data_IF_012564845492
#
_entry.id   IF_012564845492
#
_cell.length_a   1.000
_cell.length_b   1.000
_cell.length_c   1.000
_cell.angle_alpha   90.00
_cell.angle_beta   90.00
_cell.angle_gamma   90.00
#
_symmetry.space_group_name_H-M   'P 1'
#
loop_
_entity.id
_entity.type
_entity.pdbx_description
1 polymer ?
#
# COMPACT_ATOMS: atom_id res chain seq x y z
N UNK A 1 -32.43 -13.00 88.68
CA UNK A 1 -31.75 -13.23 87.96
C UNK A 1 -32.10 -12.72 86.47
N UNK A 2 -31.67 -11.26 86.31
CA UNK A 2 -32.46 -10.63 84.87
C UNK A 2 -30.99 -10.19 84.01
N UNK A 3 -30.54 -10.64 82.94
CA UNK A 3 -29.60 -10.75 81.59
C UNK A 3 -29.81 -9.20 80.78
N UNK A 4 -29.10 -8.05 80.99
CA UNK A 4 -29.23 -7.20 80.06
C UNK A 4 -28.91 -7.62 78.67
N UNK A 5 -29.88 -7.49 77.87
CA UNK A 5 -30.05 -6.68 76.39
C UNK A 5 -29.07 -6.04 75.36
N UNK A 6 -27.90 -6.47 74.84
CA UNK A 6 -27.25 -5.84 73.91
C UNK A 6 -27.69 -5.22 72.98
N UNK A 7 -27.25 -3.72 72.55
CA UNK A 7 -27.97 -3.17 71.63
C UNK A 7 -26.75 -3.58 70.11
N UNK A 8 -26.83 -3.90 69.31
CA UNK A 8 -26.24 -3.95 68.07
C UNK A 8 -26.29 -2.44 67.37
N UNK A 9 -25.21 -2.20 67.40
CA UNK A 9 -24.74 -1.01 66.34
C UNK A 9 -24.40 -1.32 64.81
N UNK A 10 -25.50 -1.24 63.50
CA UNK A 10 -25.16 -1.16 62.39
C UNK A 10 -24.12 -0.41 61.88
N UNK A 11 -23.13 -0.53 61.12
CA UNK A 11 -22.32 0.37 60.52
C UNK A 11 -22.53 1.02 59.20
N UNK A 12 -22.55 2.95 59.15
CA UNK A 12 -23.44 3.09 57.93
C UNK A 12 -22.38 2.85 56.90
N UNK A 13 -22.48 2.19 55.63
CA UNK A 13 -21.93 2.24 54.58
C UNK A 13 -22.18 3.37 53.58
N UNK A 14 -20.86 3.93 53.53
CA UNK A 14 -20.64 5.17 52.92
C UNK A 14 -20.12 5.01 51.48
N UNK A 15 -20.97 5.25 50.45
CA UNK A 15 -20.83 4.84 48.85
C UNK A 15 -20.06 5.81 48.57
N UNK A 16 -18.45 5.49 47.87
CA UNK A 16 -17.85 6.50 47.36
C UNK A 16 -18.42 6.92 46.21
N UNK A 17 -18.58 8.32 46.00
CA UNK A 17 -18.99 8.65 44.54
C UNK A 17 -18.15 8.87 43.56
N UNK A 18 -17.96 7.82 42.71
CA UNK A 18 -16.92 7.79 41.75
C UNK A 18 -17.75 8.81 40.93
N UNK A 19 -16.98 10.09 40.78
CA UNK A 19 -16.46 11.19 40.00
C UNK A 19 -15.77 10.94 38.49
N UNK A 20 -16.80 9.82 37.80
CA UNK A 20 -16.02 9.87 36.26
C UNK A 20 -15.28 11.17 35.77
N UNK A 21 -14.27 11.14 36.22
CA UNK A 21 -13.55 12.58 35.43
C UNK A 21 -13.24 12.10 33.87
N UNK A 22 -14.23 13.05 32.63
CA UNK A 22 -14.00 12.53 32.17
C UNK A 22 -12.21 12.91 31.23
N UNK A 23 -11.26 12.13 31.21
CA UNK A 23 -9.92 12.25 30.74
C UNK A 23 -9.84 12.73 28.96
N UNK A 24 -10.17 13.90 29.18
CA UNK A 24 -9.63 14.44 27.89
C UNK A 24 -8.22 14.23 27.76
N UNK A 25 -7.71 13.17 26.35
CA UNK A 25 -6.73 13.02 26.36
C UNK A 25 -6.10 14.29 26.23
N UNK A 26 -5.06 14.84 26.31
CA UNK A 26 -4.45 16.01 26.14
C UNK A 26 -4.28 16.05 24.70
N UNK A 27 -4.96 16.56 23.49
CA UNK A 27 -4.21 16.80 22.21
C UNK A 27 -3.51 16.90 21.62
N UNK A 28 -2.36 16.09 21.71
CA UNK A 28 -0.86 16.26 21.19
C UNK A 28 -0.62 17.52 20.08
N UNK A 29 0.41 18.42 20.18
CA UNK A 29 0.21 18.97 19.22
C UNK A 29 0.68 18.73 17.86
N UNK A 30 0.20 18.77 16.98
CA UNK A 30 0.22 18.59 15.91
C UNK A 30 1.71 19.00 15.67
N UNK A 31 2.32 17.67 15.17
CA UNK A 31 3.59 17.84 14.13
C UNK A 31 3.87 18.35 12.99
N UNK A 32 4.45 19.45 12.86
CA UNK A 32 4.69 20.00 11.59
C UNK A 32 5.44 19.47 10.63
N UNK A 33 4.26 18.96 9.48
CA UNK A 33 4.86 18.38 8.12
C UNK A 33 5.88 18.58 8.04
N UNK A 34 6.80 20.02 8.10
CA UNK A 34 8.11 20.34 7.15
C UNK A 34 9.11 19.59 8.25
N UNK A 35 8.85 19.20 9.15
CA UNK A 35 9.83 18.39 10.06
C UNK A 35 10.90 17.06 9.15
N UNK A 36 9.52 16.59 7.99
CA UNK A 36 9.68 15.43 7.25
C UNK A 36 10.00 15.82 5.93
N UNK A 37 10.19 16.97 5.67
CA UNK A 37 10.87 17.39 4.35
C UNK A 37 12.12 17.49 4.46
N UNK A 38 12.44 16.14 4.41
CA UNK A 38 14.28 15.94 4.52
C UNK A 38 14.78 16.53 3.30
N UNK A 39 16.22 16.65 3.20
CA UNK A 39 17.17 16.11 1.60
C UNK A 39 16.61 14.86 0.51
N UNK A 40 16.85 13.69 1.28
CA UNK A 40 16.19 12.56 1.30
C UNK A 40 14.34 12.33 0.57
N UNK A 41 13.64 13.01 1.79
CA UNK A 41 11.95 13.26 0.96
C UNK A 41 12.14 14.05 -0.03
N UNK A 42 12.95 15.31 -0.22
CA UNK A 42 12.50 15.84 -1.53
C UNK A 42 13.72 15.30 -2.79
N UNK A 43 14.69 14.09 -2.59
CA UNK A 43 14.74 13.54 -3.61
C UNK A 43 14.25 12.66 -4.07
N UNK A 44 12.72 11.97 -3.57
CA UNK A 44 11.79 11.06 -4.07
C UNK A 44 10.53 12.03 -4.62
N UNK A 45 11.02 11.97 -5.75
CA UNK A 45 9.99 13.29 -5.98
C UNK A 45 8.25 13.64 -5.74
N UNK A 46 7.93 11.77 -6.10
CA UNK A 46 6.44 11.50 -5.76
C UNK A 46 5.88 11.46 -4.04
N UNK A 47 6.42 11.72 -3.02
CA UNK A 47 5.98 12.12 -1.75
C UNK A 47 5.64 13.34 -1.31
N UNK A 48 6.07 14.30 -2.36
CA UNK A 48 5.71 15.64 -1.81
C UNK A 48 4.00 15.71 -2.70
N UNK A 49 4.34 15.13 -3.84
CA UNK A 49 2.94 15.37 -4.89
C UNK A 49 1.67 14.48 -4.10
N UNK A 50 2.54 13.27 -3.47
CA UNK A 50 1.11 12.49 -2.50
C UNK A 50 0.60 13.25 -1.35
N UNK A 51 1.55 14.44 -1.15
CA UNK A 51 1.28 15.37 0.41
C UNK A 51 1.66 13.87 1.78
N UNK A 52 3.25 13.01 1.36
CA UNK A 52 3.52 12.48 2.72
C UNK A 52 3.59 12.72 3.72
N UNK A 53 4.76 13.99 3.66
CA UNK A 53 4.69 14.50 5.13
C UNK A 53 3.57 14.84 6.27
N UNK A 54 2.80 15.12 5.14
CA UNK A 54 1.50 15.29 6.32
C UNK A 54 0.55 14.24 7.04
N UNK A 55 0.78 12.41 6.53
CA UNK A 55 0.90 11.68 6.71
C UNK A 55 1.85 11.38 7.83
N UNK A 56 3.06 11.53 7.90
CA UNK A 56 3.78 11.41 8.57
C UNK A 56 3.94 11.99 9.73
N UNK A 57 3.86 13.62 9.97
CA UNK A 57 3.10 14.19 10.69
C UNK A 57 1.97 13.57 11.88
N UNK A 58 1.11 12.87 10.98
CA UNK A 58 0.09 12.29 11.81
C UNK A 58 0.50 10.60 12.32
N UNK A 59 1.65 10.44 12.63
CA UNK A 59 2.13 9.30 12.77
C UNK A 59 1.81 7.81 12.11
N UNK A 60 1.71 7.91 10.38
CA UNK A 60 1.50 7.05 9.67
C UNK A 60 2.95 6.75 8.63
N UNK A 61 3.45 6.03 9.50
CA UNK A 61 5.11 5.41 8.45
C UNK A 61 4.75 4.44 8.12
N UNK A 62 3.98 3.22 8.27
CA UNK A 62 4.31 1.96 8.03
C UNK A 62 4.87 1.14 9.36
N UNK A 63 4.52 1.51 10.57
CA UNK A 63 5.08 0.81 11.78
C UNK A 63 3.62 -0.61 11.82
N UNK A 64 4.53 -1.63 11.99
CA UNK A 64 3.92 -2.53 12.34
C UNK A 64 2.98 -3.59 11.17
N UNK A 65 3.44 -2.68 9.83
CA UNK A 65 2.95 -3.25 8.73
C UNK A 65 3.55 -3.97 7.61
N UNK A 66 3.07 -5.22 7.70
CA UNK A 66 3.59 -6.19 6.24
C UNK A 66 2.71 -5.67 5.12
N UNK A 67 4.10 -6.23 3.97
CA UNK A 67 3.57 -5.81 2.84
C UNK A 67 4.29 -6.82 1.76
N UNK A 68 3.68 -8.16 1.41
CA UNK A 68 4.68 -8.69 0.14
C UNK A 68 4.58 -7.89 -1.00
N UNK A 69 6.02 -8.33 -1.36
CA UNK A 69 6.74 -7.92 -2.28
C UNK A 69 6.77 -9.08 -3.51
N UNK A 70 5.83 -9.14 -4.80
CA UNK A 70 5.20 -10.40 -5.85
C UNK A 70 6.48 -9.71 -6.90
N UNK A 71 7.77 -10.21 -6.84
CA UNK A 71 8.66 -9.23 -8.16
C UNK A 71 9.50 -10.21 -8.44
N UNK A 72 10.93 -9.49 -9.00
CA UNK A 72 12.43 -9.92 -9.26
C UNK A 72 13.01 -10.57 -8.23
N UNK A 73 12.65 -10.24 -7.18
CA UNK A 73 13.54 -10.30 -5.82
C UNK A 73 13.45 -9.27 -4.85
N UNK A 74 14.66 -9.53 -4.20
CA UNK A 74 15.06 -8.21 -3.54
C UNK A 74 16.52 -8.49 -2.81
N UNK A 75 17.41 -7.64 -3.28
CA UNK A 75 18.60 -7.42 -2.56
C UNK A 75 18.14 -7.16 -0.74
N UNK A 76 17.99 -7.99 0.21
CA UNK A 76 18.00 -7.29 1.25
C UNK A 76 18.88 -7.07 2.36
N UNK A 77 19.85 -7.15 1.74
CA UNK A 77 21.25 -7.27 2.55
C UNK A 77 21.29 -5.61 2.41
N UNK A 78 20.87 -4.89 1.25
CA UNK A 78 21.21 -3.61 1.52
C UNK A 78 21.24 -2.09 2.74
N UNK A 79 22.02 -1.49 2.88
CA UNK A 79 21.40 -0.40 4.20
C UNK A 79 20.04 -0.11 4.04
N UNK A 80 19.78 0.48 2.88
CA UNK A 80 18.12 1.01 2.95
C UNK A 80 17.24 -0.18 3.52
N UNK A 81 17.14 -1.10 3.38
CA UNK A 81 16.55 -2.35 3.99
C UNK A 81 16.54 -2.95 5.38
N UNK A 82 17.70 -2.19 6.04
CA UNK A 82 18.30 -3.12 7.50
C UNK A 82 16.85 -2.62 8.28
N UNK A 83 16.78 -4.17 8.81
CA UNK A 83 15.18 -4.15 9.78
C UNK A 83 13.92 -3.94 8.71
N UNK A 84 13.78 -3.95 7.82
CA UNK A 84 12.69 -3.85 6.93
C UNK A 84 12.15 -5.11 6.56
N UNK A 85 13.65 -6.23 6.85
CA UNK A 85 12.84 -7.75 6.35
C UNK A 85 11.56 -8.43 7.66
N UNK A 86 10.66 -8.42 7.08
CA UNK A 86 9.76 -9.27 8.49
C UNK A 86 9.95 -10.71 8.34
N UNK A 87 9.93 -11.08 6.91
CA UNK A 87 10.14 -12.65 6.92
C UNK A 87 11.38 -12.77 5.45
N UNK A 88 12.22 -13.29 5.54
CA UNK A 88 13.00 -13.38 4.05
C UNK A 88 12.47 -13.77 2.88
N UNK A 89 11.38 -14.54 2.82
CA UNK A 89 10.19 -14.80 1.68
C UNK A 89 10.84 -16.21 1.04
N UNK A 90 10.74 -16.41 -0.27
CA UNK A 90 11.18 -17.28 -1.39
C UNK A 90 11.42 -17.12 -2.65
N UNK A 91 12.57 -17.41 -2.91
CA UNK A 91 12.81 -17.39 -4.31
C UNK A 91 12.39 -18.92 -5.11
N UNK A 92 11.39 -18.60 -6.05
CA UNK A 92 10.95 -19.85 -7.04
C UNK A 92 11.50 -20.13 -8.35
N UNK A 93 12.09 -19.14 -8.33
CA UNK A 93 13.39 -19.65 -9.51
C UNK A 93 14.65 -20.64 -8.88
N UNK A 94 15.17 -19.96 -7.81
CA UNK A 94 16.14 -20.92 -7.19
C UNK A 94 16.00 -21.94 -5.95
N UNK A 95 14.80 -22.39 -5.64
CA UNK A 95 14.11 -22.84 -4.89
C UNK A 95 14.49 -22.81 -3.80
N UNK A 96 14.47 -21.74 -3.11
CA UNK A 96 15.10 -21.22 -1.34
C UNK A 96 14.50 -20.32 -1.38
N UNK A 97 14.88 -20.47 0.65
CA UNK A 97 14.56 -19.31 1.25
C UNK A 97 15.23 -17.72 1.07
N UNK A 98 14.67 -16.84 0.96
CA UNK A 98 15.43 -15.92 0.36
C UNK A 98 15.51 -15.75 -0.89
N UNK A 99 15.55 -14.56 -1.21
CA UNK A 99 15.83 -14.13 -2.85
C UNK A 99 16.92 -12.81 -2.57
N UNK A 100 17.39 -13.42 -4.35
CA UNK A 100 18.40 -12.57 -4.70
C UNK A 100 17.39 -11.49 -5.50
N UNK A 101 17.51 -10.88 -6.27
CA UNK A 101 17.21 -9.60 -7.66
C UNK A 101 18.64 -9.11 -8.33
N UNK A 102 18.51 -10.21 -9.15
CA UNK A 102 19.49 -10.28 -10.66
C UNK A 102 18.64 -9.15 -11.62
N UNK A 103 17.70 -9.42 -11.44
CA UNK A 103 17.28 -8.00 -12.61
C UNK A 103 17.41 -6.26 -11.52
N UNK A 104 16.95 -6.37 -10.34
CA UNK A 104 17.32 -5.11 -9.98
C UNK A 104 15.50 -4.36 -9.73
N UNK A 105 14.71 -5.10 -10.65
CA UNK A 105 13.44 -4.44 -10.38
C UNK A 105 12.77 -4.42 -9.12
N UNK A 106 12.82 -5.37 -8.55
CA UNK A 106 12.04 -6.04 -7.31
C UNK A 106 12.51 -5.06 -6.04
N UNK A 107 14.03 -4.94 -6.14
CA UNK A 107 14.72 -3.85 -5.14
C UNK A 107 14.27 -2.22 -5.29
N UNK A 108 14.60 -1.78 -6.94
CA UNK A 108 13.45 -0.60 -7.07
C UNK A 108 12.39 -0.09 -6.21
N UNK A 109 11.41 -1.14 -6.66
CA UNK A 109 10.14 -1.25 -5.95
C UNK A 109 10.07 -1.36 -4.67
N UNK A 110 10.81 -2.00 -4.19
CA UNK A 110 11.43 -2.07 -2.52
C UNK A 110 11.48 -0.75 -2.10
N UNK A 111 12.60 -0.18 -3.11
CA UNK A 111 13.27 1.07 -2.60
C UNK A 111 11.82 2.75 -2.79
N UNK A 112 10.92 2.39 -3.14
CA UNK A 112 9.91 3.30 -3.20
C UNK A 112 8.87 3.33 -2.24
N UNK A 113 8.82 1.35 -2.45
CA UNK A 113 7.76 1.03 -0.67
C UNK A 113 8.12 1.48 0.64
N UNK A 114 9.62 1.63 0.42
CA UNK A 114 9.94 0.91 2.32
C UNK A 114 11.46 0.87 2.32
N UNK A 115 12.37 1.86 1.82
CA UNK A 115 13.99 2.09 1.74
C UNK A 115 13.76 3.25 3.36
N UNK A 116 14.59 2.81 3.78
CA UNK A 116 14.79 3.35 5.40
C UNK A 116 15.13 4.88 5.58
N UNK A 117 13.92 5.79 6.09
CA UNK A 117 14.56 6.86 6.55
C UNK A 117 15.96 7.37 7.07
N UNK A 118 17.16 7.35 6.47
CA UNK A 118 18.47 7.34 7.62
C UNK A 118 19.44 8.65 6.80
N UNK A 119 18.90 9.57 6.26
CA UNK A 119 19.23 11.27 5.81
C UNK A 119 20.42 10.69 4.81
N UNK A 120 19.91 9.35 3.83
CA UNK A 120 20.75 9.14 2.68
C UNK A 120 19.91 8.80 1.42
N UNK A 121 20.77 9.74 0.34
CA UNK A 121 19.70 9.26 -1.10
C UNK A 121 18.19 9.76 -1.41
N UNK A 122 17.39 8.56 -0.73
CA UNK A 122 16.24 8.71 -0.91
C UNK A 122 15.52 7.72 0.07
N UNK A 123 14.14 7.87 0.64
CA UNK A 123 13.72 6.76 1.44
C UNK A 123 12.16 7.04 0.89
N UNK A 124 11.41 5.26 1.51
CA UNK A 124 10.28 4.97 0.38
C UNK A 124 8.98 5.59 0.94
N UNK A 125 7.66 5.77 0.95
CA UNK A 125 6.60 5.95 1.14
C UNK A 125 6.43 5.47 3.01
N UNK A 126 6.61 4.10 2.82
CA UNK A 126 6.42 3.40 4.06
C UNK A 126 7.63 2.93 4.85
N UNK A 127 8.61 4.10 4.91
CA UNK A 127 9.75 3.70 5.51
C UNK A 127 10.22 3.10 6.81
N UNK A 128 9.22 2.71 7.66
CA UNK A 128 8.87 2.27 8.61
C UNK A 128 8.03 0.85 8.84
N UNK A 129 8.15 0.42 7.39
CA UNK A 129 7.12 -0.88 7.22
C UNK A 129 7.67 -2.39 7.02
N UNK A 130 7.33 -2.94 6.98
CA UNK A 130 8.22 -4.66 6.64
C UNK A 130 8.03 -5.08 5.78
N UNK A 131 8.91 -5.61 4.71
CA UNK A 131 8.90 -6.53 3.69
C UNK A 131 8.95 -7.67 3.98
N UNK A 132 8.45 -8.65 3.12
CA UNK A 132 8.40 -10.25 2.80
C UNK A 132 8.43 -10.35 1.23
N UNK A 133 9.54 -10.65 0.64
CA UNK A 133 10.03 -10.56 -0.69
C UNK A 133 9.65 -11.73 -1.48
N UNK A 134 9.33 -11.99 -2.20
CA UNK A 134 9.01 -13.50 -3.56
C UNK A 134 9.97 -13.07 -4.88
N UNK A 135 10.47 -13.82 -5.28
CA UNK A 135 11.02 -14.09 -6.12
C UNK A 135 10.22 -15.06 -7.73
N UNK A 136 9.34 -14.97 -8.16
CA UNK A 136 8.75 -15.39 -9.60
C UNK A 136 9.44 -15.17 -10.71
N UNK A 137 9.05 -16.55 -11.84
CA UNK A 137 9.56 -15.89 -13.40
C UNK A 137 11.19 -16.34 -13.66
N UNK A 138 11.23 -16.24 -14.56
CA UNK A 138 12.72 -16.85 -14.89
C UNK A 138 13.56 -14.83 -15.52
N UNK A 139 14.82 -15.14 -14.99
CA UNK A 139 15.59 -13.63 -15.56
C UNK A 139 15.55 -13.56 -16.87
N UNK A 140 15.44 -14.49 -17.97
CA UNK A 140 15.71 -14.05 -19.61
C UNK A 140 14.65 -14.61 -19.87
N UNK A 141 13.01 -15.07 -19.41
CA UNK A 141 11.80 -14.92 -20.20
C UNK A 141 10.80 -14.37 -19.22
N UNK A 142 10.26 -13.36 -19.57
CA UNK A 142 9.03 -13.07 -18.82
C UNK A 142 7.63 -13.90 -18.69
N UNK A 143 8.11 -15.19 -18.85
CA UNK A 143 7.54 -16.12 -18.04
C UNK A 143 6.45 -15.68 -16.66
N UNK A 144 4.79 -15.68 -16.94
CA UNK A 144 4.65 -16.19 -15.28
C UNK A 144 4.02 -17.43 -15.07
N UNK A 145 4.79 -18.19 -13.91
CA UNK A 145 3.90 -19.14 -13.33
C UNK A 145 3.15 -18.95 -12.60
N UNK A 146 1.94 -19.40 -13.08
CA UNK A 146 0.64 -19.36 -11.99
C UNK A 146 0.81 -19.74 -10.99
N UNK A 147 1.55 -21.10 -10.66
CA UNK A 147 1.73 -21.60 -9.34
C UNK A 147 2.47 -21.05 -8.21
N UNK A 148 3.56 -20.69 -9.18
CA UNK A 148 4.97 -19.59 -7.81
C UNK A 148 3.90 -18.33 -7.32
N UNK A 149 3.33 -17.76 -8.60
CA UNK A 149 2.39 -16.34 -8.30
C UNK A 149 1.13 -16.78 -6.88
N UNK A 150 0.44 -17.44 -7.31
CA UNK A 150 -0.36 -18.00 -6.35
C UNK A 150 0.14 -18.50 -4.64
N UNK A 151 1.37 -19.08 -5.13
CA UNK A 151 1.89 -19.33 -3.64
C UNK A 151 2.50 -18.18 -2.88
N UNK A 152 2.85 -17.17 -3.84
CA UNK A 152 3.73 -15.94 -3.85
C UNK A 152 2.62 -15.43 -2.46
N UNK A 153 1.54 -15.40 -3.17
CA UNK A 153 0.18 -14.43 -2.48
C UNK A 153 -0.44 -15.19 -1.04
N UNK A 154 0.06 -16.32 -1.31
CA UNK A 154 -1.23 -17.45 0.07
C UNK A 154 0.20 -17.31 1.14
N UNK A 155 1.65 -17.47 0.83
CA UNK A 155 2.61 -17.29 1.85
C UNK A 155 2.63 -16.22 2.51
N UNK A 156 2.94 -14.81 1.54
CA UNK A 156 2.71 -13.31 2.06
C UNK A 156 1.49 -13.49 3.38
N UNK A 157 0.49 -13.60 2.68
CA UNK A 157 -0.61 -13.72 3.48
C UNK A 157 -0.51 -14.41 4.69
N UNK A 158 -0.48 -15.70 4.80
CA UNK A 158 -0.06 -16.34 6.01
C UNK A 158 1.13 -15.75 6.89
N UNK A 159 1.90 -15.35 6.49
CA UNK A 159 3.22 -14.09 7.06
C UNK A 159 2.91 -13.18 7.30
N UNK A 160 1.55 -12.23 7.58
CA UNK A 160 0.93 -11.13 7.83
C UNK A 160 0.78 -10.30 7.07
N UNK A 161 1.17 -10.10 5.91
CA UNK A 161 0.93 -9.01 5.17
C UNK A 161 -0.65 -8.83 4.60
N UNK A 162 -1.38 -8.14 4.51
CA UNK A 162 -2.69 -7.75 4.01
C UNK A 162 -2.75 -6.84 2.48
N UNK A 163 -1.35 -6.52 2.31
CA UNK A 163 -0.93 -5.65 0.79
C UNK A 163 -0.28 -6.30 0.40
N UNK A 164 -0.63 -6.65 -0.92
CA UNK A 164 0.33 -7.63 -1.91
C UNK A 164 0.71 -6.24 -2.84
N UNK A 165 2.18 -6.06 -2.97
CA UNK A 165 2.37 -5.39 -4.26
C UNK A 165 2.86 -6.02 -5.67
N UNK A 166 2.18 -5.85 -6.62
CA UNK A 166 2.27 -6.72 -7.91
C UNK A 166 2.67 -5.91 -8.84
N UNK A 167 4.00 -5.71 -9.37
CA UNK A 167 4.45 -4.24 -10.19
C UNK A 167 4.60 -4.97 -11.53
N UNK A 168 3.70 -5.55 -11.93
CA UNK A 168 3.80 -6.45 -12.96
C UNK A 168 1.86 -6.97 -13.72
N UNK A 169 1.71 -7.23 -14.95
CA UNK A 169 0.56 -7.95 -15.34
C UNK A 169 1.13 -8.20 -16.43
N UNK A 170 -0.10 -9.79 -16.84
CA UNK A 170 -0.14 -10.12 -18.07
C UNK A 170 -0.35 -8.75 -19.39
N UNK A 171 0.17 -9.17 -20.46
CA UNK A 171 0.02 -8.00 -21.56
C UNK A 171 -1.35 -7.87 -22.16
N UNK A 172 -2.31 -8.59 -21.80
CA UNK A 172 -3.66 -8.87 -22.33
C UNK A 172 -4.33 -7.67 -21.70
N UNK A 173 -5.41 -7.36 -22.57
CA UNK A 173 -6.23 -5.95 -22.18
C UNK A 173 -7.13 -6.02 -21.39
N UNK A 174 -7.29 -5.63 -20.03
CA UNK A 174 -8.45 -6.21 -19.57
C UNK A 174 -10.43 -6.53 -20.32
N UNK A 175 -10.33 -6.17 -21.68
CA UNK A 175 -11.88 -6.09 -21.67
C UNK A 175 -11.75 -7.06 -22.41
N UNK A 176 -10.40 -7.95 -22.88
CA UNK A 176 -10.81 -9.44 -23.45
C UNK A 176 -10.53 -10.61 -22.32
N UNK A 177 -10.18 -10.29 -20.96
CA UNK A 177 -10.47 -11.39 -20.04
C UNK A 177 -11.89 -10.93 -20.00
N UNK A 178 -12.49 -12.65 -19.37
CA UNK A 178 -13.36 -13.06 -19.08
C UNK A 178 -13.40 -14.02 -17.58
N UNK A 179 -13.73 -14.46 -17.14
CA UNK A 179 -13.48 -15.89 -15.73
C UNK A 179 -12.87 -16.97 -16.75
N UNK A 180 -13.77 -17.29 -17.93
CA UNK A 180 -13.34 -18.49 -18.15
C UNK A 180 -11.95 -18.64 -18.52
N UNK A 181 -11.49 -17.32 -19.75
CA UNK A 181 -10.04 -17.11 -20.12
C UNK A 181 -9.21 -17.02 -19.18
N UNK A 182 -9.27 -16.30 -18.11
CA UNK A 182 -8.69 -16.20 -16.95
C UNK A 182 -7.85 -17.30 -15.93
N UNK A 183 -9.31 -18.09 -15.92
CA UNK A 183 -8.77 -19.37 -15.48
C UNK A 183 -8.36 -20.80 -16.08
N UNK A 184 -8.16 -20.06 -17.75
CA UNK A 184 -7.29 -21.00 -18.42
C UNK A 184 -5.83 -20.61 -18.08
N UNK A 185 -5.53 -18.97 -18.05
CA UNK A 185 -4.13 -18.65 -18.21
C UNK A 185 -3.76 -18.99 -16.66
N UNK A 186 -4.17 -18.39 -15.55
CA UNK A 186 -4.35 -18.34 -14.52
C UNK A 186 -5.22 -19.03 -13.05
N UNK A 187 -5.13 -20.45 -13.23
CA UNK A 187 -6.27 -21.29 -12.42
C UNK A 187 -6.05 -20.61 -11.10
N UNK A 188 -4.57 -21.35 -10.71
CA UNK A 188 -4.43 -21.25 -9.14
C UNK A 188 -4.43 -19.98 -8.99
N UNK A 189 -3.53 -18.95 -9.13
CA UNK A 189 -3.93 -17.35 -9.22
C UNK A 189 -5.35 -16.96 -9.10
N UNK A 190 -6.81 -17.59 -9.61
CA UNK A 190 -7.87 -16.91 -9.53
C UNK A 190 -8.37 -17.31 -8.41
N UNK A 191 -8.18 -18.78 -8.14
CA UNK A 191 -9.14 -19.65 -6.47
C UNK A 191 -8.22 -18.74 -5.75
N UNK A 192 -6.69 -18.47 -5.60
CA UNK A 192 -5.73 -17.77 -4.41
C UNK A 192 -6.37 -16.60 -4.09
N UNK A 193 -6.45 -15.53 -5.34
CA UNK A 193 -7.36 -14.18 -5.50
C UNK A 193 -8.82 -14.02 -4.45
N UNK A 194 -9.72 -15.11 -5.28
CA UNK A 194 -10.67 -15.18 -4.67
C UNK A 194 -10.74 -15.14 -2.62
N UNK A 195 -9.96 -16.15 -2.46
CA UNK A 195 -9.68 -16.48 -1.07
C UNK A 195 -9.26 -15.24 -0.53
N UNK A 196 -8.06 -14.42 -1.10
CA UNK A 196 -7.77 -14.17 -0.28
C UNK A 196 -8.32 -12.66 -0.06
N UNK A 197 -9.25 -12.37 -1.09
CA UNK A 197 -9.89 -10.79 -0.79
C UNK A 197 -11.06 -11.19 0.05
N UNK A 198 -11.65 -12.75 0.01
CA UNK A 198 -12.47 -12.38 1.11
C UNK A 198 -11.86 -12.42 2.31
N UNK A 199 -10.65 -12.94 2.45
CA UNK A 199 -9.77 -12.97 3.95
C UNK A 199 -9.44 -11.84 4.26
N UNK A 200 -9.44 -10.73 3.38
CA UNK A 200 -9.01 -9.33 3.95
C UNK A 200 -7.94 -8.64 2.89
N UNK A 201 -7.20 -9.21 2.50
CA UNK A 201 -6.24 -8.77 1.75
C UNK A 201 -6.92 -7.91 0.45
N UNK A 202 -5.90 -6.64 -0.03
CA UNK A 202 -5.55 -6.06 -0.59
C UNK A 202 -4.26 -6.13 -1.49
N UNK A 203 -4.88 -6.50 -3.42
CA UNK A 203 -3.82 -6.20 -4.29
C UNK A 203 -3.77 -4.90 -5.00
N UNK A 204 -2.99 -4.72 -4.86
CA UNK A 204 -2.22 -4.04 -6.29
C UNK A 204 -1.57 -4.00 -7.30
N UNK A 205 -1.58 -3.39 -8.86
CA UNK A 205 -1.30 -3.88 -9.53
C UNK A 205 -1.73 -2.23 -10.69
N UNK A 206 -0.16 -2.45 -11.61
CA UNK A 206 0.04 -1.24 -12.32
C UNK A 206 -0.91 -1.65 -13.42
N UNK A 207 -1.55 -0.21 -14.24
CA UNK A 207 -2.36 -0.21 -15.87
C UNK A 207 -1.47 -1.10 -17.08
N UNK A 208 -0.50 -0.81 -16.57
CA UNK A 208 0.23 -1.10 -17.61
C UNK A 208 1.62 0.21 -18.57
N UNK A 209 2.05 -0.30 -19.54
CA UNK A 209 2.93 0.31 -20.35
C UNK A 209 3.05 0.67 -21.19
N UNK A 210 1.75 0.48 -22.19
CA UNK A 210 1.24 0.26 -23.71
C UNK A 210 1.09 1.43 -24.48
N UNK A 211 0.43 2.29 -23.18
CA UNK A 211 -0.14 3.58 -24.12
C UNK A 211 -1.39 3.37 -24.31
N UNK A 212 -2.23 2.80 -23.41
CA UNK A 212 -3.60 1.87 -24.24
C UNK A 212 -4.85 3.00 -23.07
N UNK A 213 -5.48 2.98 -23.92
CA UNK A 213 -7.02 3.86 -22.88
C UNK A 213 -7.36 2.48 -21.73
N UNK A 214 -7.52 1.43 -21.91
CA UNK A 214 -7.89 0.24 -20.82
C UNK A 214 -6.11 -0.31 -20.25
N UNK A 215 -6.83 -0.51 -19.08
CA UNK A 215 -5.46 -1.32 -18.55
C UNK A 215 -5.29 -2.58 -18.94
N UNK A 216 -4.35 -3.38 -18.35
CA UNK A 216 -4.04 -4.82 -18.67
C UNK A 216 -5.20 -5.77 -17.71
N UNK A 217 -4.55 -7.27 -17.95
CA UNK A 217 -5.53 -8.10 -17.34
C UNK A 217 -5.91 -7.95 -15.45
N UNK A 218 -4.80 -8.22 -15.12
CA UNK A 218 -4.84 -8.14 -13.25
C UNK A 218 -5.28 -6.54 -12.89
N UNK A 219 -4.66 -5.89 -13.02
CA UNK A 219 -5.35 -4.50 -12.53
C UNK A 219 -7.00 -4.27 -13.35
N UNK A 220 -7.55 -4.95 -14.43
CA UNK A 220 -8.85 -4.93 -14.69
C UNK A 220 -9.64 -6.05 -14.51
N UNK A 221 -9.35 -6.72 -13.56
CA UNK A 221 -9.74 -7.86 -13.30
C UNK A 221 -10.91 -8.32 -12.97
N UNK A 222 -11.50 -7.02 -11.71
CA UNK A 222 -12.54 -7.09 -11.59
C UNK A 222 -13.56 -6.49 -12.25
N UNK A 223 -13.35 -6.38 -13.80
CA UNK A 223 -14.53 -6.08 -14.34
C UNK A 223 -15.14 -7.35 -14.48
N UNK A 224 -14.12 -8.78 -14.75
CA UNK A 224 -14.83 -10.17 -15.24
C UNK A 224 -15.21 -10.46 -14.01
N UNK A 225 -14.44 -10.37 -12.45
CA UNK A 225 -15.20 -10.75 -11.36
C UNK A 225 -15.30 -9.67 -10.36
N UNK A 226 -16.37 -9.45 -9.99
CA UNK A 226 -16.98 -8.34 -9.54
C UNK A 226 -16.58 -8.41 -7.92
N UNK A 227 -16.51 -9.49 -7.54
CA UNK A 227 -16.27 -10.01 -6.19
C UNK A 227 -15.21 -9.55 -5.35
N UNK A 228 -13.66 -9.39 -6.51
CA UNK A 228 -12.45 -9.30 -6.06
C UNK A 228 -12.27 -7.57 -6.10
N UNK A 229 -13.10 -6.91 -6.42
CA UNK A 229 -12.70 -4.72 -6.44
C UNK A 229 -12.75 -4.61 -4.82
N UNK A 230 -13.49 -4.79 -4.24
CA UNK A 230 -13.00 -4.17 -2.96
C UNK A 230 -11.43 -5.04 -2.18
N UNK A 231 -11.04 -5.53 -2.74
CA UNK A 231 -9.70 -6.18 -2.01
C UNK A 231 -9.03 -5.71 -3.83
N UNK A 232 -9.03 -4.99 -4.30
CA UNK A 232 -8.39 -4.37 -5.61
C UNK A 232 -7.68 -2.64 -5.73
N UNK A 233 -6.87 -2.71 -6.39
CA UNK A 233 -6.74 -1.07 -6.72
C UNK A 233 -5.60 -1.24 -8.29
N UNK A 234 -5.93 -0.55 -9.25
CA UNK A 234 -5.08 -0.60 -10.03
C UNK A 234 -4.64 0.79 -10.26
N UNK A 235 -3.70 0.67 -10.61
CA UNK A 235 -2.68 2.22 -10.68
C UNK A 235 -2.10 2.37 -11.80
N UNK A 236 -2.53 4.00 -11.95
CA UNK A 236 -1.96 4.30 -13.07
C UNK A 236 -0.65 5.65 -13.11
N UNK A 237 0.17 5.55 -13.35
CA UNK A 237 1.22 6.81 -13.62
C UNK A 237 1.31 7.62 -14.04
N UNK A 238 1.26 9.51 -13.28
CA UNK A 238 1.83 10.16 -13.72
C UNK A 238 3.52 10.69 -13.81
N UNK A 239 3.25 11.90 -14.29
CA UNK A 239 5.09 12.15 -14.14
C UNK A 239 5.49 12.25 -12.98
N UNK A 240 6.58 12.62 -12.35
CA UNK A 240 6.91 12.62 -11.30
C UNK A 240 6.77 14.23 -10.78
N UNK A 241 6.20 15.04 -11.45
CA UNK A 241 5.47 16.26 -10.10
C UNK A 241 3.96 16.27 -10.12
N UNK A 242 3.40 15.09 -10.99
CA UNK A 242 1.94 14.66 -10.76
C UNK A 242 0.92 15.66 -12.25
N UNK A 243 2.34 16.46 -12.94
CA UNK A 243 1.36 17.63 -14.26
C UNK A 243 0.71 16.64 -14.95
N UNK A 244 0.97 15.68 -15.23
CA UNK A 244 0.09 14.76 -16.44
C UNK A 244 0.48 13.30 -16.14
N UNK A 245 -0.54 12.47 -16.85
CA UNK A 245 0.12 11.02 -17.26
C UNK A 245 1.52 10.86 -17.33
N UNK A 246 1.77 9.75 -17.64
CA UNK A 246 3.26 9.02 -17.87
C UNK A 246 3.37 8.94 -19.47
N UNK A 247 3.92 9.39 -20.08
CA UNK A 247 3.69 9.06 -21.33
C UNK A 247 3.77 7.58 -22.22
N UNK A 248 3.97 6.96 -21.52
CA UNK A 248 3.74 5.56 -21.41
C UNK A 248 2.79 4.53 -20.89
N UNK A 249 2.09 5.41 -19.89
CA UNK A 249 0.97 4.45 -18.64
C UNK A 249 -0.02 4.50 -19.73
N UNK A 250 -0.44 3.14 -19.65
CA UNK A 250 -1.87 3.12 -19.49
C UNK A 250 -3.23 3.59 -18.88
N UNK A 251 -4.56 3.84 -19.52
CA UNK A 251 -5.32 4.70 -18.41
C UNK A 251 -6.03 3.45 -17.39
N UNK A 252 -6.87 4.45 -16.22
CA UNK A 252 -7.46 3.16 -16.12
C UNK A 252 -8.74 2.68 -16.57
N UNK A 253 -9.15 3.51 -17.17
CA UNK A 253 -10.13 2.51 -18.58
C UNK A 253 -11.56 2.16 -17.41
N UNK A 254 -11.62 1.11 -18.05
CA UNK A 254 -12.51 0.23 -17.44
C UNK A 254 -12.52 -0.17 -15.54
N UNK A 255 -10.83 -0.08 -15.29
CA UNK A 255 -10.82 0.06 -14.15
C UNK A 255 -11.23 1.40 -13.07
N UNK A 256 -11.89 2.09 -13.41
CA UNK A 256 -11.66 3.64 -13.38
C UNK A 256 -12.44 3.79 -11.93
N UNK A 257 -13.05 2.75 -11.38
CA UNK A 257 -14.11 2.26 -9.93
C UNK A 257 -13.04 1.84 -8.67
N UNK A 258 -12.05 1.62 -8.82
CA UNK A 258 -11.00 1.07 -8.51
C UNK A 258 -9.87 1.65 -8.86
N UNK A 259 -9.21 2.16 -9.61
CA UNK A 259 -8.08 2.81 -10.22
C UNK A 259 -7.55 4.54 -9.34
N UNK A 260 -6.36 4.46 -9.16
CA UNK A 260 -6.06 5.32 -8.37
C UNK A 260 -4.85 6.42 -9.40
N UNK A 261 -4.73 7.37 -9.44
CA UNK A 261 -3.38 7.90 -10.21
C UNK A 261 -2.40 8.49 -9.09
N UNK A 262 -1.00 8.30 -9.21
CA UNK A 262 -0.06 8.20 -8.68
C UNK A 262 1.36 8.79 -9.64
N UNK A 263 2.26 9.26 -8.94
CA UNK A 263 3.84 9.61 -9.67
C UNK A 263 4.13 8.36 -9.97
N UNK A 264 4.79 8.52 -11.23
CA UNK A 264 5.22 6.71 -11.13
C UNK A 264 6.85 7.12 -12.41
N UNK A 265 7.13 8.49 -12.64
CA UNK A 265 8.02 9.04 -13.40
C UNK A 265 7.73 9.04 -14.44
N UNK A 266 8.80 9.99 -15.48
CA UNK A 266 8.94 9.71 -16.82
C UNK A 266 10.34 8.90 -17.37
N UNK A 267 10.11 8.59 -18.42
CA UNK A 267 11.69 8.84 -19.21
C UNK A 267 12.08 9.68 -19.60
N UNK A 268 13.55 9.95 -18.90
CA UNK A 268 14.48 11.04 -19.79
C UNK A 268 15.48 11.19 -18.04
N UNK A 269 15.90 11.59 -18.50
CA UNK A 269 17.45 11.83 -17.14
C UNK A 269 16.26 13.20 -16.16
N UNK A 270 16.58 12.72 -15.03
CA UNK A 270 15.92 13.41 -14.14
C UNK A 270 14.77 13.60 -13.90
N UNK A 271 13.58 12.46 -14.78
CA UNK A 271 12.41 12.89 -15.09
C UNK A 271 11.49 11.33 -14.21
N UNK A 272 12.31 10.36 -13.96
CA UNK A 272 12.34 9.24 -13.18
C UNK A 272 12.07 9.41 -11.51
N UNK A 273 11.51 8.44 -10.60
CA UNK A 273 11.65 8.58 -9.40
C UNK A 273 12.65 7.99 -8.69
N UNK A 274 13.51 8.51 -8.03
CA UNK A 274 14.87 7.74 -7.13
C UNK A 274 14.16 6.75 -6.52
N UNK A 275 15.10 5.73 -6.47
CA UNK A 275 14.81 4.07 -5.52
C UNK A 275 16.11 3.89 -5.23
N UNK A 276 16.17 2.98 -4.82
CA UNK A 276 17.23 1.92 -4.05
C UNK A 276 17.61 0.63 -5.20
N UNK A 277 18.88 1.25 -6.38
CA UNK A 277 19.41 0.21 -6.88
C UNK A 277 19.95 -1.59 -6.52
N UNK A 278 19.87 -2.30 -7.13
CA UNK A 278 20.02 -3.55 -6.88
C UNK A 278 21.77 -3.52 -6.11
N UNK A 279 22.42 -2.95 -6.62
CA UNK A 279 23.90 -3.02 -6.15
C UNK A 279 23.91 -1.50 -5.32
N UNK A 280 23.19 -1.26 -4.63
CA UNK A 280 23.42 -0.36 -3.29
C UNK A 280 23.45 1.33 -4.05
N UNK A 281 23.28 1.17 -5.05
CA UNK A 281 23.03 2.52 -5.70
C UNK A 281 21.94 3.25 -5.92
N UNK A 282 22.04 4.53 -5.97
CA UNK A 282 20.29 5.62 -6.17
C UNK A 282 19.89 5.26 -7.56
N UNK A 283 19.11 4.54 -8.32
CA UNK A 283 19.03 4.80 -9.54
C UNK A 283 17.62 5.65 -9.83
N UNK A 284 17.14 5.71 -11.05
CA UNK A 284 16.02 6.40 -11.56
C UNK A 284 14.98 5.34 -11.86
N UNK A 285 14.25 5.54 -11.70
CA UNK A 285 12.82 4.55 -12.57
C UNK A 285 11.32 5.06 -13.26
N UNK A 286 10.88 4.39 -13.64
CA UNK A 286 9.54 5.56 -14.17
C UNK A 286 8.74 4.26 -14.75
N UNK A 287 7.44 4.72 -14.95
CA UNK A 287 6.20 3.49 -15.25
C UNK A 287 5.36 3.35 -14.45
N UNK A 288 4.49 2.14 -14.65
CA UNK A 288 3.25 1.73 -13.90
C UNK A 288 3.36 1.33 -12.35
N UNK A 289 5.09 0.18 -12.47
CA UNK A 289 5.37 -1.01 -11.56
C UNK A 289 6.01 0.60 -10.40
N UNK A 290 6.78 1.44 -10.44
CA UNK A 290 6.75 2.21 -9.37
C UNK A 290 5.77 2.82 -8.82
N UNK A 291 4.63 3.69 -9.81
CA UNK A 291 3.33 3.92 -9.15
C UNK A 291 2.78 2.52 -8.43
N UNK A 292 2.78 1.99 -8.58
CA UNK A 292 2.06 0.57 -7.95
C UNK A 292 2.96 0.29 -6.53
N UNK A 293 4.19 0.12 -6.34
CA UNK A 293 4.92 0.21 -5.56
C UNK A 293 4.89 1.35 -4.33
N UNK A 294 4.63 3.04 -5.18
CA UNK A 294 3.80 4.07 -4.11
C UNK A 294 2.70 4.03 -3.50
N UNK A 295 1.75 3.11 -4.04
CA UNK A 295 0.59 2.79 -3.70
C UNK A 295 0.52 2.28 -2.61
N UNK A 296 1.16 0.97 -2.94
CA UNK A 296 1.42 -0.04 -1.78
C UNK A 296 2.06 0.59 -0.27
N UNK A 297 3.13 1.28 -0.12
CA UNK A 297 3.76 2.05 0.54
C UNK A 297 2.87 2.86 1.38
N UNK A 298 1.89 3.68 0.20
CA UNK A 298 0.92 4.12 1.04
C UNK A 298 -0.44 3.85 1.91
N UNK A 299 -0.68 2.86 1.04
CA UNK A 299 -1.26 1.49 1.66
C UNK A 299 -0.82 1.48 3.44
N UNK A 300 0.14 0.71 3.15
CA UNK A 300 0.85 0.91 4.82
C UNK A 300 1.37 1.79 5.32
N UNK A 301 1.76 2.98 5.15
CA UNK A 301 1.67 4.01 5.84
C UNK A 301 0.41 4.69 6.46
N UNK A 302 -0.57 4.74 5.35
CA UNK A 302 -2.35 4.77 6.02
C UNK A 302 -2.69 3.51 7.38
N UNK A 303 -2.36 2.44 6.51
CA UNK A 303 -2.81 1.24 7.91
C UNK A 303 -1.99 1.92 9.32
N UNK A 304 -0.72 2.04 8.86
CA UNK A 304 -0.04 2.08 10.44
C UNK A 304 -0.67 3.22 11.01
N UNK A 305 -1.34 4.48 10.93
CA UNK A 305 -2.35 5.59 11.00
C UNK A 305 -3.48 4.81 11.86
N UNK A 306 -4.02 3.94 11.04
CA UNK A 306 -5.63 3.16 11.56
C UNK A 306 -5.32 2.13 11.47
N UNK A 307 -4.61 1.78 12.33
CA UNK A 307 -4.47 0.21 12.59
C UNK A 307 -6.03 -1.13 13.39
N UNK A 308 -6.72 0.00 13.87
CA UNK A 308 -8.52 -1.01 13.93
C UNK A 308 -8.80 -1.16 12.39
N UNK A 309 -8.17 -0.36 11.46
CA UNK A 309 -9.15 -0.47 10.29
C UNK A 309 -8.54 -1.59 9.63
N UNK A 310 -9.55 -2.57 8.81
CA UNK A 310 -8.78 -3.56 7.46
C UNK A 310 -8.58 -2.70 6.67
N UNK A 311 -7.49 -3.85 6.16
CA UNK A 311 -6.40 -3.50 4.72
C UNK A 311 -7.63 -2.89 3.72
N UNK A 312 -8.53 -3.23 3.76
CA UNK A 312 -9.94 -2.68 2.44
C UNK A 312 -10.70 -2.01 2.96
N UNK A 313 -10.20 -1.65 4.17
CA UNK A 313 -11.27 -0.46 4.47
C UNK A 313 -10.05 1.00 4.87
N UNK A 314 -8.84 0.77 4.40
CA UNK A 314 -7.78 1.63 4.73
C UNK A 314 -7.62 1.90 2.88
N UNK A 315 -8.12 0.46 2.02
CA UNK A 315 -8.29 0.82 0.78
C UNK A 315 -9.24 1.77 0.21
N UNK A 316 -10.19 1.36 0.57
CA UNK A 316 -11.88 2.60 0.40
C UNK A 316 -11.46 4.15 0.97
N UNK A 317 -10.31 4.14 1.58
CA UNK A 317 -10.50 5.63 2.57
C UNK A 317 -9.34 6.00 1.64
N UNK A 318 -8.16 5.71 0.89
CA UNK A 318 -7.40 6.37 0.19
C UNK A 318 -8.35 6.33 -1.66
N UNK A 319 -9.11 5.46 -1.95
CA UNK A 319 -9.89 5.89 -3.04
C UNK A 319 -11.05 7.03 -2.64
N UNK A 320 -11.95 7.29 -1.40
CA UNK A 320 -12.58 7.94 -1.44
C UNK A 320 -11.89 9.42 -1.36
N UNK A 321 -10.67 9.06 -0.67
CA UNK A 321 -10.37 10.92 -0.62
C UNK A 321 -9.22 11.33 -1.87
N UNK A 322 -8.77 10.58 -2.82
CA UNK A 322 -8.25 10.98 -3.83
C UNK A 322 -8.29 12.49 -4.52
N UNK A 323 -7.64 13.29 -4.79
CA UNK A 323 -8.04 14.78 -5.25
C UNK A 323 -9.04 14.18 -6.87
N UNK A 324 -9.89 15.02 -6.95
CA UNK A 324 -10.68 14.54 -8.31
C UNK A 324 -10.84 15.96 -9.07
N UNK A 325 -9.98 17.44 -8.55
CA UNK A 325 -9.90 18.84 -9.31
C UNK A 325 -9.38 18.59 -10.72
N UNK A 326 -9.37 19.62 -11.34
CA UNK A 326 -8.60 19.83 -12.41
C UNK A 326 -8.50 18.92 -13.43
N UNK A 327 -7.50 18.52 -14.36
CA UNK A 327 -7.14 17.02 -15.08
C UNK A 327 -7.30 15.57 -14.70
N UNK A 328 -7.65 15.94 -12.95
CA UNK A 328 -7.88 14.45 -12.53
C UNK A 328 -9.45 14.01 -12.53
N UNK A 329 -10.33 15.03 -12.56
CA UNK A 329 -12.08 14.75 -13.14
C UNK A 329 -11.57 13.64 -14.26
N UNK A 330 -10.99 13.90 -15.23
CA UNK A 330 -11.14 12.72 -15.63
C UNK A 330 -11.00 11.14 -15.79
N UNK A 331 -11.49 10.59 -15.29
CA UNK A 331 -12.34 9.18 -14.89
C UNK A 331 -11.32 8.11 -15.54
N UNK A 332 -11.69 8.44 -16.81
CA UNK A 332 -11.48 7.34 -17.39
C UNK A 332 -9.75 7.16 -17.83
N UNK A 333 -8.94 8.28 -18.08
CA UNK A 333 -7.67 8.46 -17.41
C UNK A 333 -6.84 8.39 -16.13
N UNK A 334 -7.73 8.73 -15.05
CA UNK A 334 -7.28 8.94 -13.65
C UNK A 334 -7.87 8.46 -12.49
N UNK A 335 -9.43 7.58 -12.62
CA UNK A 335 -9.65 6.83 -12.26
C UNK A 335 -10.42 7.46 -11.00
N UNK A 336 -9.80 7.56 -9.87
CA UNK A 336 -10.73 8.20 -8.47
C UNK A 336 -9.87 9.35 -8.27
N UNK A 337 -8.83 9.53 -9.50
CA UNK A 337 -7.92 10.79 -9.07
C UNK A 337 -6.42 10.62 -8.26
N UNK A 338 -6.00 11.70 -8.12
CA UNK A 338 -4.47 11.80 -8.10
C UNK A 338 -4.68 10.99 -5.85
N UNK A 339 -4.24 10.40 -5.71
CA UNK A 339 -3.45 10.04 -4.20
C UNK A 339 -3.56 11.35 -3.39
N UNK A 340 -4.66 11.57 -2.52
CA UNK A 340 -3.72 12.83 -1.09
C UNK A 340 -4.00 12.25 0.13
N UNK A 341 -2.36 11.42 0.48
CA UNK A 341 -2.63 11.22 1.85
C UNK A 341 -2.67 12.19 2.58
N UNK A 342 -2.86 13.43 2.62
CA UNK A 342 -3.08 14.28 3.38
C UNK A 342 -4.82 14.16 3.69
N UNK A 343 -5.44 14.19 2.85
CA UNK A 343 -7.09 13.82 2.81
C UNK A 343 -7.32 12.66 3.69
N UNK A 344 -6.47 11.54 3.08
CA UNK A 344 -7.15 10.42 3.32
C UNK A 344 -6.62 9.93 5.41
N UNK A 345 -5.61 10.89 5.54
CA UNK A 345 -4.75 10.90 7.23
C UNK A 345 -5.86 11.76 8.10
N UNK A 346 -6.61 12.64 7.47
CA UNK A 346 -7.76 13.31 8.39
C UNK A 346 -8.52 12.78 9.49
N UNK A 347 -8.58 12.81 10.61
CA UNK A 347 -9.81 12.12 11.18
C UNK A 347 -11.43 12.44 10.45
N UNK A 348 -12.14 10.94 10.54
CA UNK A 348 -13.64 11.61 10.11
C UNK A 348 -14.10 12.51 11.39
N UNK A 349 -15.23 13.27 10.60
CA UNK A 349 -15.42 14.57 11.65
C UNK A 349 -16.54 13.53 12.63
N UNK A 350 -16.58 13.68 14.06
CA UNK A 350 -16.93 12.53 14.83
C UNK A 350 -18.40 12.80 14.50
N UNK A 351 -18.80 11.27 14.54
CA UNK A 351 -19.85 11.20 14.30
C UNK A 351 -21.04 12.21 15.13
N UNK A 352 -21.96 12.66 14.72
CA UNK A 352 -23.42 13.58 15.80
C UNK A 352 -24.14 12.21 16.48
N UNK A 353 -24.01 11.18 16.41
CA UNK A 353 -24.79 10.14 17.25
C UNK A 353 -23.97 10.00 18.97
N UNK A 354 -23.24 11.09 19.07
CA UNK A 354 -22.91 11.04 20.99
C UNK A 354 -23.62 11.41 21.45
N UNK A 355 -24.73 12.95 21.19
CA UNK A 355 -24.75 13.82 21.96
C UNK A 355 -26.79 13.51 21.56
N UNK A 356 -27.00 12.15 22.42
CA UNK A 356 -28.00 11.71 22.64
C UNK A 356 -28.24 10.70 23.66
N UNK A 357 -27.99 11.16 25.08
CA UNK A 357 -28.37 10.47 26.22
C UNK A 357 -28.20 11.50 27.74
#
# INVERSE_FOLDING_TARGET
>A
MLQPSAFSLAPALALPLLLSGCLTNPVQPAIDPTRFETPEYRAQKGLAVIHASTLYARGGTGQGVAVALIDSGLNSNLPAFQGRIRDPGFDYVENRVGTLDRIGHGTQMAGILAANKDDHGMHGVAFNAQLIPFRFGDDNEPFFFDSEIAQSWQAGFDKGARILNNSWANAIPATEINEARYNQVMPESLVTARKLVRDGAVFVFPTGNELRREPLAEPGLPLALPELEKGWIAVVALKSDGSAINAKSNYCGVAAAWCIAVPGGDSGAGQGLLTTGKDGDYVQTAGTSPAAALVSGALAALHSRYPELTAQQVRERLLATANRTGIYANSEAYGRGLMDLEAASRQPPASRHDQTL
#
